data_IF_011232143651
#
_entry.id   IF_011232143651
#
_cell.length_a   1.000
_cell.length_b   1.000
_cell.length_c   1.000
_cell.angle_alpha   90.00
_cell.angle_beta   90.00
_cell.angle_gamma   90.00
#
_symmetry.space_group_name_H-M   'P 1'
#
loop_
_entity.id
_entity.type
_entity.pdbx_description
1 polymer ?
#
# COMPACT_ATOMS: atom_id res chain seq x y z
N UNK A 1 -1.42 -1.00 7.06
CA UNK A 1 -0.28 -1.13 7.57
C UNK A 1 -1.17 -1.04 9.33
N UNK A 2 -0.17 -1.66 10.68
CA UNK A 2 -0.60 -2.23 11.64
C UNK A 2 0.53 -1.13 12.27
N UNK A 3 0.57 -0.48 13.65
CA UNK A 3 1.27 -0.36 14.15
C UNK A 3 1.80 -1.57 15.27
N UNK A 4 2.78 -1.01 16.12
CA UNK A 4 3.65 -2.19 16.94
C UNK A 4 2.38 -3.21 18.04
N UNK A 5 1.31 -2.53 18.80
CA UNK A 5 0.44 -2.91 19.16
C UNK A 5 -0.74 -3.38 18.67
N UNK A 6 -0.53 -3.07 17.40
CA UNK A 6 -1.91 -3.67 16.70
C UNK A 6 -3.87 -2.54 16.73
N UNK A 7 -3.34 -1.67 17.55
CA UNK A 7 -4.49 -1.03 18.44
C UNK A 7 -4.36 0.42 17.16
N UNK A 8 -3.48 0.81 16.22
CA UNK A 8 -3.44 1.88 15.16
C UNK A 8 -3.36 1.66 13.86
N UNK A 9 -4.22 2.03 13.00
CA UNK A 9 -3.87 1.05 11.48
C UNK A 9 -3.79 2.56 10.90
N UNK A 10 -3.51 2.18 9.67
CA UNK A 10 -3.29 3.74 8.43
C UNK A 10 -3.04 2.44 7.11
N UNK A 11 -3.10 3.65 6.20
CA UNK A 11 -3.10 3.18 4.89
C UNK A 11 -2.76 4.94 3.99
N UNK A 12 -2.02 4.22 2.59
CA UNK A 12 -1.41 5.27 1.61
C UNK A 12 -1.29 4.53 0.42
N UNK A 13 -1.56 5.60 -0.33
CA UNK A 13 -2.01 5.49 -1.85
C UNK A 13 -0.30 5.32 -2.55
N UNK A 14 0.03 3.60 -2.51
CA UNK A 14 1.57 3.90 -3.53
C UNK A 14 0.91 3.63 -5.11
N UNK A 15 1.69 3.98 -5.38
CA UNK A 15 1.25 4.00 -7.22
C UNK A 15 2.80 2.96 -7.86
N UNK A 16 3.79 2.76 -7.14
CA UNK A 16 4.85 1.63 -8.38
C UNK A 16 4.58 0.40 -7.13
N UNK A 17 4.48 -0.55 -7.42
CA UNK A 17 4.15 -1.66 -7.02
C UNK A 17 4.52 -2.65 -7.84
N UNK A 18 5.70 -3.15 -7.55
CA UNK A 18 6.02 -4.43 -8.42
C UNK A 18 6.34 -5.83 -8.11
N UNK A 19 6.52 -6.57 -8.44
CA UNK A 19 6.74 -8.03 -8.19
C UNK A 19 8.04 -8.50 -7.95
N UNK A 20 8.92 -8.60 -7.78
CA UNK A 20 10.44 -8.97 -7.35
C UNK A 20 11.24 -9.86 -7.84
N UNK A 21 10.15 -11.18 -7.05
CA UNK A 21 10.43 -12.64 -7.01
C UNK A 21 9.44 -13.37 -7.68
N UNK A 22 9.71 -14.41 -8.31
CA UNK A 22 8.51 -15.86 -8.34
C UNK A 22 8.69 -16.74 -7.15
N UNK A 23 9.81 -16.76 -6.46
CA UNK A 23 10.40 -18.40 -5.51
C UNK A 23 11.34 -17.72 -4.91
N UNK A 24 11.28 -16.80 -3.33
CA UNK A 24 9.65 -16.57 -2.86
C UNK A 24 8.96 -15.84 -3.42
N UNK A 25 7.87 -15.64 -3.55
CA UNK A 25 6.92 -14.26 -4.08
C UNK A 25 7.15 -13.09 -3.28
N UNK A 26 7.62 -12.43 -4.07
CA UNK A 26 8.10 -11.13 -3.46
C UNK A 26 7.79 -9.86 -4.51
N UNK A 27 7.06 -8.76 -3.43
CA UNK A 27 6.64 -7.60 -3.84
C UNK A 27 7.96 -6.73 -3.34
N UNK A 28 8.02 -5.80 -4.06
CA UNK A 28 8.32 -4.11 -3.71
C UNK A 28 7.61 -2.70 -4.14
N UNK A 29 7.58 -1.83 -3.23
CA UNK A 29 7.05 -0.82 -3.55
C UNK A 29 7.75 0.03 -2.45
N UNK A 30 7.71 1.74 -2.96
CA UNK A 30 8.77 2.49 -2.30
C UNK A 30 7.75 3.11 -1.45
N UNK A 31 8.08 4.21 -0.04
CA UNK A 31 7.62 4.60 1.11
C UNK A 31 8.84 6.27 1.70
N UNK A 32 8.21 7.20 1.85
CA UNK A 32 9.06 8.44 2.10
C UNK A 32 9.06 7.94 3.45
N UNK A 33 10.17 7.92 4.30
CA UNK A 33 10.69 7.71 5.39
C UNK A 33 9.51 9.04 6.67
N UNK A 34 9.29 9.70 6.11
CA UNK A 34 8.41 10.92 6.67
C UNK A 34 7.07 10.42 6.58
N UNK A 35 6.48 9.40 5.72
CA UNK A 35 5.17 9.27 6.10
C UNK A 35 5.35 8.34 7.43
N UNK A 36 4.12 8.87 7.80
CA UNK A 36 3.25 8.35 9.00
C UNK A 36 3.14 6.60 9.20
N UNK A 37 3.27 6.20 7.67
CA UNK A 37 2.77 4.50 7.31
C UNK A 37 4.00 3.55 7.69
N UNK A 38 5.12 4.92 7.28
CA UNK A 38 6.57 3.66 7.62
C UNK A 38 7.21 3.70 8.97
N UNK A 39 6.93 3.94 10.11
CA UNK A 39 7.04 3.80 11.27
C UNK A 39 6.50 2.68 11.98
N UNK A 40 4.84 2.77 11.16
CA UNK A 40 4.20 1.51 11.56
C UNK A 40 4.65 0.04 10.95
N UNK A 41 5.03 0.36 9.57
CA UNK A 41 5.48 -0.70 8.92
C UNK A 41 6.72 -1.51 9.12
N UNK A 42 7.70 -0.34 9.84
CA UNK A 42 8.70 -1.00 10.62
C UNK A 42 8.70 -1.66 11.97
N UNK A 43 7.71 -1.25 12.19
CA UNK A 43 7.89 -1.62 14.29
C UNK A 43 6.97 -2.56 13.48
N UNK A 44 5.41 -3.14 12.99
CA UNK A 44 5.01 -4.43 12.57
C UNK A 44 5.80 -5.30 11.83
N UNK A 45 6.42 -4.97 11.03
CA UNK A 45 6.38 -5.92 10.04
C UNK A 45 5.69 -6.60 8.99
N UNK A 46 4.58 -6.23 8.67
CA UNK A 46 3.98 -6.67 8.14
C UNK A 46 2.60 -5.72 7.31
N UNK A 47 2.28 -5.88 6.06
CA UNK A 47 1.35 -5.11 5.42
C UNK A 47 0.09 -6.11 4.39
N UNK A 48 -0.59 -5.06 4.57
CA UNK A 48 -1.87 -5.67 2.85
C UNK A 48 -1.46 -4.75 1.96
N UNK A 49 -1.19 -4.98 0.69
CA UNK A 49 -1.72 -3.99 -0.62
C UNK A 49 -2.70 -4.71 -0.84
N UNK A 50 -3.59 -3.43 -1.39
CA UNK A 50 -5.12 -3.65 -1.67
C UNK A 50 -4.86 -2.64 -3.49
N UNK A 51 -5.16 -3.46 -4.22
CA UNK A 51 -5.54 -3.34 -5.19
C UNK A 51 -6.37 -2.23 -5.73
N UNK A 52 -6.43 -1.18 -6.23
CA UNK A 52 -7.38 -0.53 -5.96
C UNK A 52 -8.43 -0.67 -7.63
N UNK A 53 -9.62 -1.06 -7.88
CA UNK A 53 -10.20 -0.71 -8.91
C UNK A 53 -10.02 0.56 -10.27
N UNK A 54 -10.44 0.11 -10.88
CA UNK A 54 -10.54 1.67 -12.13
C UNK A 54 -11.37 2.77 -11.85
N UNK A 55 -12.35 2.40 -11.49
CA UNK A 55 -12.92 3.82 -10.71
C UNK A 55 -12.76 4.25 -9.58
N UNK A 56 -11.93 3.88 -8.81
CA UNK A 56 -11.03 4.12 -7.38
C UNK A 56 -10.53 5.00 -7.28
N UNK A 57 -10.17 6.36 -8.43
CA UNK A 57 -9.53 7.38 -8.22
C UNK A 57 -9.74 8.56 -6.84
N UNK A 58 -11.32 8.21 -6.69
CA UNK A 58 -11.12 9.09 -5.10
C UNK A 58 -10.83 8.34 -3.95
N UNK A 59 -10.55 7.48 -4.04
CA UNK A 59 -10.00 6.39 -2.72
C UNK A 59 -8.52 6.57 -3.00
N UNK A 60 -7.52 6.88 -4.13
CA UNK A 60 -6.54 7.02 -4.56
C UNK A 60 -5.80 8.02 -3.97
N UNK A 61 -6.86 9.35 -4.48
CA UNK A 61 -6.69 10.32 -3.22
C UNK A 61 -6.90 10.81 -2.34
N UNK A 62 -7.48 10.02 -1.84
CA UNK A 62 -8.19 10.13 -0.34
C UNK A 62 -6.54 9.57 0.23
N UNK A 63 -6.55 8.44 -0.05
CA UNK A 63 -5.13 8.16 0.86
C UNK A 63 -3.80 8.08 0.38
N UNK A 64 -3.65 9.55 -0.52
CA UNK A 64 -2.21 9.91 -1.03
C UNK A 64 -2.53 11.30 -0.18
N UNK A 65 -3.73 11.81 0.38
CA UNK A 65 -3.76 13.17 1.38
C UNK A 65 -2.16 13.21 2.08
N UNK A 66 -2.43 13.65 3.34
CA UNK A 66 -1.52 13.95 4.86
C UNK A 66 -2.92 14.09 5.80
N UNK A 67 -3.91 13.44 5.86
CA UNK A 67 -5.12 13.45 6.47
C UNK A 67 -4.55 12.13 7.82
N UNK A 68 -5.12 12.53 8.97
CA UNK A 68 -4.55 11.97 9.79
C UNK A 68 -5.65 10.65 10.53
N UNK A 69 -6.87 10.51 10.02
CA UNK A 69 -7.88 9.70 9.76
C UNK A 69 -8.43 9.16 8.53
N UNK A 70 -7.58 8.22 8.15
CA UNK A 70 -7.50 7.94 6.52
C UNK A 70 -8.25 6.58 6.33
N UNK A 71 -8.57 6.06 7.70
CA UNK A 71 -9.12 4.84 7.80
C UNK A 71 -11.11 4.71 8.16
N UNK A 72 -11.66 5.83 8.68
CA UNK A 72 -12.67 6.08 9.36
C UNK A 72 -13.23 6.28 7.65
N UNK A 73 -14.65 5.57 7.58
CA UNK A 73 -15.42 5.65 6.25
C UNK A 73 -15.35 4.91 5.37
N UNK A 74 -14.57 3.50 5.67
CA UNK A 74 -14.28 2.40 4.75
C UNK A 74 -14.55 1.34 5.51
N UNK A 75 -15.12 0.15 5.08
CA UNK A 75 -15.32 -1.54 5.25
C UNK A 75 -13.92 -1.93 5.26
N UNK A 76 -13.51 -2.28 6.20
CA UNK A 76 -12.07 -3.43 6.04
C UNK A 76 -12.12 -4.66 6.47
N UNK A 77 -11.34 -5.78 6.10
CA UNK A 77 -11.45 -7.04 6.59
C UNK A 77 -9.94 -7.18 6.79
N UNK A 78 -9.58 -7.76 7.75
CA UNK A 78 -8.09 -8.15 8.14
C UNK A 78 -7.53 -9.47 7.28
N UNK A 79 -6.33 -9.06 7.23
CA UNK A 79 -5.52 -10.74 6.48
C UNK A 79 -5.16 -11.13 7.77
N UNK A 80 -4.32 -12.37 7.55
CA UNK A 80 -3.74 -13.10 8.13
C UNK A 80 -2.84 -12.53 9.10
N UNK A 81 -2.05 -11.99 8.64
CA UNK A 81 -1.03 -10.94 9.31
C UNK A 81 -1.73 -9.67 10.52
N UNK A 82 -3.18 -10.18 10.24
CA UNK A 82 -4.10 -8.50 10.54
C UNK A 82 -3.92 -7.31 10.19
N UNK A 83 -3.06 -7.30 9.07
CA UNK A 83 -2.88 -6.31 8.36
C UNK A 83 -4.44 -5.62 7.50
N UNK A 84 -4.87 -4.40 7.48
CA UNK A 84 -6.20 -4.09 7.48
C UNK A 84 -6.22 -3.91 5.86
N UNK A 85 -7.04 -4.64 5.15
CA UNK A 85 -7.24 -4.84 3.37
C UNK A 85 -8.38 -4.31 3.20
N UNK A 86 -8.34 -3.14 2.13
CA UNK A 86 -10.08 -2.32 1.74
C UNK A 86 -10.81 -3.52 1.11
N UNK A 87 -12.05 -3.47 1.74
CA UNK A 87 -12.96 -4.76 1.30
C UNK A 87 -13.39 -4.09 -0.08
N UNK A 88 -13.45 -3.02 -0.42
CA UNK A 88 -13.90 -2.25 -1.85
C UNK A 88 -12.61 -2.84 -2.92
N UNK A 89 -11.75 -3.18 -2.75
CA UNK A 89 -10.70 -3.63 -3.37
C UNK A 89 -10.65 -4.54 -4.88
N UNK A 90 -9.90 -4.53 -5.59
CA UNK A 90 -10.30 -5.81 -6.77
C UNK A 90 -9.75 -6.72 -5.80
N UNK A 91 -8.36 -7.23 -5.28
CA UNK A 91 -7.41 -7.79 -4.84
C UNK A 91 -6.77 -7.45 -4.24
N UNK A 92 -6.25 -8.13 -3.16
CA UNK A 92 -5.11 -8.32 -1.88
C UNK A 92 -4.13 -9.28 -2.23
N UNK A 93 -2.66 -8.39 -1.21
CA UNK A 93 -1.73 -9.20 -1.14
C UNK A 93 -1.57 -9.22 0.50
N UNK A 94 -1.49 -10.33 1.67
CA UNK A 94 -0.69 -10.13 2.56
C UNK A 94 0.78 -10.40 2.66
N UNK A 95 1.03 -9.74 3.16
CA UNK A 95 2.70 -9.30 3.49
C UNK A 95 3.67 -9.64 4.64
N UNK A 96 4.49 -10.22 4.16
CA UNK A 96 5.73 -9.40 5.55
C UNK A 96 6.81 -8.94 4.70
N UNK A 97 7.43 -8.01 5.60
CA UNK A 97 8.76 -7.20 5.45
C UNK A 97 9.91 -7.64 5.54
N UNK A 98 10.81 -8.26 4.33
CA UNK A 98 11.88 -8.70 4.74
C UNK A 98 13.44 -8.10 4.44
N UNK A 99 12.67 -7.29 3.70
CA UNK A 99 13.94 -5.99 3.39
C UNK A 99 13.91 -4.80 3.44
N UNK A 100 14.53 -3.99 3.61
CA UNK A 100 14.46 -2.11 3.85
C UNK A 100 15.74 -1.67 3.46
N UNK A 101 15.58 -1.30 1.59
CA UNK A 101 16.57 -0.83 1.13
C UNK A 101 16.54 0.76 0.96
N UNK A 102 17.89 1.48 1.51
CA UNK A 102 17.87 2.92 1.58
C UNK A 102 18.21 3.31 -0.25
N UNK A 103 17.07 4.56 -0.49
CA UNK A 103 17.29 4.77 -1.63
C UNK A 103 16.61 6.28 -2.21
N UNK A 104 17.58 7.19 -1.54
CA UNK A 104 17.72 8.50 -2.09
C UNK A 104 16.57 8.96 -0.55
N UNK A 105 15.48 9.83 -1.06
CA UNK A 105 14.43 10.64 -0.33
C UNK A 105 13.42 9.27 -0.20
N UNK A 106 13.48 8.42 -0.38
CA UNK A 106 12.92 7.29 0.03
C UNK A 106 12.78 6.21 0.42
N UNK A 107 12.59 5.23 0.95
CA UNK A 107 12.95 3.56 0.82
C UNK A 107 12.39 2.78 0.05
N UNK A 108 13.04 1.28 -0.14
CA UNK A 108 11.99 0.49 -0.97
C UNK A 108 12.06 -0.51 0.18
N UNK A 109 10.59 -1.15 0.40
CA UNK A 109 10.29 -2.12 0.96
C UNK A 109 10.08 -3.01 0.22
N UNK A 110 10.50 -4.51 0.10
CA UNK A 110 10.71 -6.03 -0.31
C UNK A 110 10.00 -6.57 0.97
N UNK A 111 8.82 -7.13 0.56
CA UNK A 111 7.61 -8.17 1.30
C UNK A 111 7.52 -9.12 0.21
N UNK A 112 7.96 -10.45 1.06
CA UNK A 112 7.28 -11.66 1.10
C UNK A 112 5.63 -11.87 1.12
N UNK A 113 5.02 -12.65 0.31
CA UNK A 113 3.59 -12.86 -0.48
C UNK A 113 3.37 -13.48 0.70
N UNK A 114 2.17 -13.90 1.80
CA UNK A 114 1.68 -14.73 2.79
C UNK A 114 0.86 -15.35 2.35
N UNK A 115 -0.03 -14.54 1.96
CA UNK A 115 -1.74 -14.62 1.46
C UNK A 115 -1.60 -13.93 0.25
N UNK A 116 -2.97 -14.35 -0.52
CA UNK A 116 -3.47 -13.27 -1.40
C UNK A 116 -4.68 -13.38 -2.00
N UNK A 117 -5.99 -12.55 -2.60
CA UNK A 117 -7.04 -13.39 -3.00
C UNK A 117 -7.85 -12.31 -4.01
N UNK A 118 -8.62 -12.62 -4.68
CA UNK A 118 -9.74 -11.31 -5.21
C UNK A 118 -10.54 -11.44 -4.04
N UNK A 119 -11.05 -10.02 -4.59
CA UNK A 119 -12.33 -9.41 -3.01
C UNK A 119 -13.37 -9.07 -4.47
N UNK A 120 -12.78 -8.13 -5.73
CA UNK A 120 -14.02 -7.88 -6.77
C UNK A 120 -13.13 -8.18 -8.12
N UNK A 121 -13.16 -9.10 -8.67
CA UNK A 121 -12.57 -9.22 -9.97
C UNK A 121 -12.82 -8.69 -10.91
N UNK A 122 -12.21 -7.36 -10.91
CA UNK A 122 -12.73 -5.92 -12.15
C UNK A 122 -11.28 -5.34 -12.44
N UNK A 123 -11.35 -4.66 -13.19
CA UNK A 123 -9.96 -4.06 -13.87
C UNK A 123 -9.27 -2.88 -12.77
N UNK A 124 -8.48 -3.10 -12.37
CA UNK A 124 -7.29 -2.54 -11.86
C UNK A 124 -6.92 -1.20 -12.24
N UNK A 125 -7.24 0.34 -10.89
CA UNK A 125 -6.83 1.42 -11.72
C UNK A 125 -5.42 1.10 -12.28
N UNK A 126 -4.85 2.11 -13.36
CA UNK A 126 -3.77 2.36 -13.82
C UNK A 126 -3.14 4.02 -13.49
N UNK A 127 -2.04 3.64 -13.24
CA UNK A 127 -1.37 5.14 -12.65
C UNK A 127 -1.62 6.28 -13.84
N UNK A 128 -1.81 5.55 -14.88
CA UNK A 128 -1.90 6.66 -16.51
C UNK A 128 -3.47 7.40 -15.89
N UNK A 129 -4.26 6.57 -15.13
CA UNK A 129 -5.78 6.93 -14.88
C UNK A 129 -5.81 8.03 -13.85
N UNK A 130 -4.53 8.38 -12.99
CA UNK A 130 -4.63 9.19 -11.74
C UNK A 130 -4.50 10.41 -11.95
N UNK A 131 -3.98 11.07 -12.78
CA UNK A 131 -3.73 12.34 -13.61
C UNK A 131 -1.97 12.62 -12.83
N UNK A 132 -2.33 13.41 -12.05
CA UNK A 132 -0.76 14.20 -11.35
C UNK A 132 -1.16 14.39 -9.97
N UNK A 133 -2.00 13.22 -9.23
CA UNK A 133 -1.94 12.97 -8.08
C UNK A 133 -0.84 13.40 -7.03
N UNK A 134 0.45 12.56 -7.68
CA UNK A 134 1.66 12.78 -7.14
C UNK A 134 2.56 13.83 -7.05
N UNK A 135 1.61 14.73 -7.90
CA UNK A 135 2.66 15.81 -8.50
C UNK A 135 3.94 15.88 -9.30
N UNK A 136 4.58 14.70 -9.91
CA UNK A 136 5.34 13.86 -10.46
C UNK A 136 5.38 14.77 -11.86
N UNK A 137 4.97 15.51 -12.16
CA UNK A 137 4.54 16.52 -13.23
C UNK A 137 5.35 17.77 -13.02
N UNK A 138 5.69 18.22 -12.09
CA UNK A 138 6.82 19.13 -11.93
C UNK A 138 8.14 18.94 -11.78
N UNK A 139 8.12 17.61 -12.15
CA UNK A 139 9.64 17.15 -11.27
C UNK A 139 10.55 17.47 -13.09
N UNK A 140 10.11 17.09 -13.99
CA UNK A 140 10.53 17.01 -15.28
C UNK A 140 10.71 18.32 -16.16
N UNK A 141 10.89 19.58 -15.40
CA UNK A 141 10.68 21.24 -16.07
C UNK A 141 11.98 21.63 -16.26
#
# INVERSE_FOLDING_TARGET
MLDHDGEQTNAFTAAWVMQVSFSPLLLAFSINPKNRSYSMLRNSGVCAISVLKQNQIPLAQHFASSDVDKMTGYQWQYATSSAPILSESSAYFDCKVTQTVESGDHVIIVCEVIDAGYLQQRLPLLYSETGDIDRSSKMFK
#
